data_IF_649544619494
#
_entry.id   IF_649544619494
#
_cell.length_a   1.000
_cell.length_b   1.000
_cell.length_c   1.000
_cell.angle_alpha   90.00
_cell.angle_beta   90.00
_cell.angle_gamma   90.00
#
_symmetry.space_group_name_H-M   'P 1'
#
loop_
_entity.id
_entity.type
_entity.pdbx_description
1 polymer ?
#
# COMPACT_ATOMS: atom_id res chain seq x y z
N UNK A 1 -16.49 -28.32 19.09
CA UNK A 1 -15.91 -27.03 18.57
C UNK A 1 -15.84 -27.44 16.99
N UNK A 2 -16.56 -27.46 15.93
CA UNK A 2 -16.29 -27.21 14.13
C UNK A 2 -14.89 -26.16 14.34
N UNK A 3 -13.77 -26.81 14.06
CA UNK A 3 -12.52 -26.06 13.21
C UNK A 3 -13.56 -25.54 11.97
N UNK A 4 -13.92 -24.20 11.79
CA UNK A 4 -14.28 -23.72 10.65
C UNK A 4 -12.68 -24.09 9.56
N UNK A 5 -12.46 -25.06 9.20
CA UNK A 5 -11.75 -25.42 8.45
C UNK A 5 -11.30 -24.77 7.15
N UNK A 6 -10.81 -23.21 7.33
CA UNK A 6 -10.97 -22.41 6.95
C UNK A 6 -10.24 -22.59 5.67
N UNK A 7 -10.33 -22.25 4.50
CA UNK A 7 -9.75 -22.31 3.04
C UNK A 7 -8.04 -23.30 3.23
N UNK A 8 -8.25 -24.09 2.67
CA UNK A 8 -7.18 -25.05 2.94
C UNK A 8 -5.69 -24.23 1.69
N UNK A 9 -4.96 -23.75 2.59
CA UNK A 9 -3.85 -23.05 1.38
C UNK A 9 -2.59 -24.06 1.26
N UNK A 10 -2.97 -25.13 0.99
CA UNK A 10 -2.19 -26.19 0.08
C UNK A 10 -3.14 -26.03 -1.23
N UNK A 11 -2.16 -25.71 -2.22
CA UNK A 11 -2.95 -25.84 -3.52
C UNK A 11 -4.45 -24.67 -4.37
N UNK A 12 -4.62 -24.14 -2.99
CA UNK A 12 -5.75 -23.16 -3.74
C UNK A 12 -5.37 -22.02 -4.44
N UNK A 13 -6.23 -21.49 -5.28
CA UNK A 13 -5.49 -20.63 -6.14
C UNK A 13 -5.36 -19.23 -5.13
N UNK A 14 -4.53 -18.23 -5.55
CA UNK A 14 -4.54 -17.00 -4.79
C UNK A 14 -5.88 -16.05 -4.70
N UNK A 15 -5.88 -15.40 -3.64
CA UNK A 15 -6.90 -14.65 -3.72
C UNK A 15 -6.15 -13.12 -4.66
N UNK A 16 -7.09 -12.60 -5.43
CA UNK A 16 -6.82 -11.43 -5.95
C UNK A 16 -7.70 -10.14 -6.08
N UNK A 17 -6.83 -8.96 -5.68
CA UNK A 17 -7.74 -7.89 -5.77
C UNK A 17 -8.00 -7.92 -7.40
N UNK A 18 -9.31 -7.91 -7.95
CA UNK A 18 -10.06 -7.24 -9.33
C UNK A 18 -10.27 -6.00 -9.16
N UNK A 19 -9.38 -5.14 -10.13
CA UNK A 19 -9.89 -3.75 -9.82
C UNK A 19 -10.14 -2.92 -8.80
N UNK A 20 -10.30 -1.50 -8.72
CA UNK A 20 -10.92 -0.92 -7.38
C UNK A 20 -9.37 -0.56 -6.69
N UNK A 21 -8.41 -1.74 -6.25
CA UNK A 21 -7.31 -0.93 -5.51
C UNK A 21 -7.59 0.12 -4.91
N UNK A 22 -7.58 1.24 -5.52
CA UNK A 22 -7.29 3.01 -5.17
C UNK A 22 -8.05 3.42 -4.06
N UNK A 23 -9.36 3.06 -4.46
CA UNK A 23 -10.38 3.47 -3.15
C UNK A 23 -10.12 2.49 -2.70
N UNK A 24 -9.64 1.35 -2.20
CA UNK A 24 -10.18 0.18 -0.76
C UNK A 24 -8.79 1.06 -0.33
N UNK A 25 -7.89 1.11 -1.13
CA UNK A 25 -6.40 1.79 -0.55
C UNK A 25 -6.47 3.07 0.26
N UNK A 26 -7.05 4.02 -0.62
CA UNK A 26 -7.64 5.12 0.19
C UNK A 26 -8.37 5.29 1.33
N UNK A 27 -9.53 4.32 1.64
CA UNK A 27 -10.31 4.11 2.45
C UNK A 27 -10.04 2.77 3.77
N UNK A 28 -8.68 2.52 3.52
CA UNK A 28 -8.34 1.72 4.05
C UNK A 28 -8.93 -0.23 4.36
N UNK A 29 -10.08 -0.02 3.33
CA UNK A 29 -10.86 -0.88 3.35
C UNK A 29 -10.67 -2.55 2.53
N UNK A 30 -9.00 -2.64 2.71
CA UNK A 30 -8.48 -3.60 1.67
C UNK A 30 -7.29 -3.94 2.01
N UNK A 31 -6.50 -4.92 2.01
CA UNK A 31 -5.25 -5.27 2.59
C UNK A 31 -5.41 -6.52 3.85
N UNK A 32 -4.36 -7.42 3.68
CA UNK A 32 -3.83 -8.42 4.27
C UNK A 32 -3.07 -8.09 5.91
N UNK A 33 -4.14 -7.64 7.01
CA UNK A 33 -3.52 -7.10 8.03
C UNK A 33 -2.79 -8.14 8.90
N UNK A 34 -1.30 -8.36 9.69
CA UNK A 34 -0.84 -9.16 10.50
C UNK A 34 -0.93 -9.21 11.79
N UNK A 35 -1.78 -8.05 12.36
CA UNK A 35 -1.94 -7.87 13.57
C UNK A 35 -3.66 -7.54 13.88
N UNK A 36 -3.72 -7.81 15.72
CA UNK A 36 -5.31 -7.57 15.46
C UNK A 36 -5.66 -6.29 16.47
N UNK A 37 -4.66 -5.40 16.02
CA UNK A 37 -5.21 -4.47 17.02
C UNK A 37 -5.15 -3.00 15.85
N UNK A 38 -6.41 -2.29 16.08
CA UNK A 38 -6.49 -1.31 15.60
C UNK A 38 -5.44 -0.33 15.88
N UNK A 39 -4.82 -0.29 17.07
CA UNK A 39 -3.43 0.46 17.24
C UNK A 39 -2.33 -0.32 16.24
N UNK A 40 -2.28 -0.95 15.24
CA UNK A 40 -1.06 -1.20 14.44
C UNK A 40 -1.57 -0.91 12.80
N UNK A 41 -2.64 -0.62 13.10
CA UNK A 41 -3.14 0.02 11.75
C UNK A 41 -3.85 1.49 11.97
N UNK A 42 -3.72 2.09 12.61
CA UNK A 42 -4.46 3.39 13.12
C UNK A 42 -5.09 4.35 11.69
N UNK A 43 -5.69 5.02 11.50
CA UNK A 43 -6.25 5.97 10.29
C UNK A 43 -5.99 6.95 11.09
N UNK A 44 -5.50 7.38 12.49
CA UNK A 44 -5.43 8.83 13.32
C UNK A 44 -5.07 10.00 12.64
N UNK A 45 -4.57 9.98 11.66
CA UNK A 45 -3.52 10.90 10.44
C UNK A 45 -3.61 11.01 8.95
N UNK A 46 -4.19 10.38 8.69
CA UNK A 46 -5.09 10.23 7.36
C UNK A 46 -6.07 10.83 7.03
N UNK A 47 -5.74 12.03 5.89
CA UNK A 47 -7.24 13.05 6.02
C UNK A 47 -7.58 12.81 4.26
N UNK A 48 -6.97 12.00 3.59
CA UNK A 48 -7.27 12.51 2.06
C UNK A 48 -8.92 11.39 1.62
N UNK A 49 -9.07 10.53 2.36
CA UNK A 49 -10.35 9.74 2.41
C UNK A 49 -11.55 11.02 2.78
N UNK A 50 -11.07 12.77 3.43
CA UNK A 50 -11.54 13.45 3.53
C UNK A 50 -11.79 14.54 2.68
N UNK A 51 -10.55 14.52 1.51
CA UNK A 51 -11.01 15.66 0.53
C UNK A 51 -12.59 15.45 -0.10
N UNK A 52 -12.36 16.75 -0.52
CA UNK A 52 -14.16 16.64 -1.16
C UNK A 52 -15.03 16.40 -0.40
N UNK A 53 -15.16 15.96 0.78
CA UNK A 53 -16.41 15.61 1.63
C UNK A 53 -16.53 17.57 2.62
N UNK A 54 -18.03 17.71 2.27
CA UNK A 54 -18.22 19.08 3.65
C UNK A 54 -17.16 20.01 3.19
N UNK A 55 -16.76 20.17 2.15
CA UNK A 55 -15.84 21.60 2.08
C UNK A 55 -14.33 21.22 2.84
N UNK A 56 -13.95 20.55 3.50
CA UNK A 56 -12.62 20.32 4.42
C UNK A 56 -11.53 20.91 3.52
N UNK A 57 -11.39 21.94 4.42
CA UNK A 57 -9.94 22.55 3.81
C UNK A 57 -10.06 23.41 2.23
N UNK A 58 -11.27 23.72 1.61
CA UNK A 58 -11.90 24.52 0.65
C UNK A 58 -11.44 23.25 -0.39
N UNK A 59 -11.43 21.69 -0.72
CA UNK A 59 -11.76 20.76 -1.52
C UNK A 59 -12.75 20.63 -2.16
N UNK A 60 -14.08 21.29 -1.76
CA UNK A 60 -15.29 20.93 -2.38
C UNK A 60 -16.10 19.88 -2.03
N UNK A 61 -17.00 19.39 -3.08
CA UNK A 61 -17.75 18.47 -1.68
C UNK A 61 -18.16 17.19 -3.12
N UNK A 62 -17.45 16.93 -3.64
CA UNK A 62 -17.99 15.93 -4.72
C UNK A 62 -16.96 14.29 -4.28
N UNK A 63 -16.36 14.64 -3.34
CA UNK A 63 -15.89 12.78 -2.47
C UNK A 63 -14.29 13.34 -3.20
N UNK A 64 -13.61 12.34 -2.00
CA UNK A 64 -11.93 12.36 -2.15
C UNK A 64 -11.38 12.33 -3.73
N UNK A 65 -12.09 11.36 -4.31
CA UNK A 65 -11.96 11.24 -5.87
C UNK A 65 -11.48 12.09 -6.97
N UNK A 66 -12.74 12.55 -6.55
CA UNK A 66 -13.26 14.10 -7.55
C UNK A 66 -12.01 15.44 -7.39
N UNK A 67 -12.41 15.15 -6.27
CA UNK A 67 -11.62 16.60 -5.29
C UNK A 67 -10.22 16.51 -5.88
N UNK A 68 -9.46 15.08 -5.72
CA UNK A 68 -8.29 14.96 -6.03
C UNK A 68 -7.63 15.19 -8.11
N UNK A 69 -8.16 14.45 -8.58
CA UNK A 69 -8.57 14.47 -9.98
C UNK A 69 -8.90 15.02 -10.91
N UNK A 70 -9.87 15.84 -10.67
CA UNK A 70 -10.76 16.93 -11.34
C UNK A 70 -10.62 18.09 -10.66
N UNK A 71 -9.68 18.57 -9.85
CA UNK A 71 -9.41 20.18 -9.27
C UNK A 71 -8.74 21.12 -10.06
N UNK A 72 -8.62 20.93 -11.09
CA UNK A 72 -7.56 21.44 -12.09
C UNK A 72 -8.00 23.39 -11.93
N UNK A 73 -7.26 24.71 -12.06
CA UNK A 73 -7.93 25.32 -12.26
C UNK A 73 -8.72 25.36 -13.33
N UNK A 74 -9.64 26.48 -12.69
CA UNK A 74 -11.02 26.84 -13.63
C UNK A 74 -10.07 28.13 -14.67
N UNK A 75 -10.93 28.05 -16.04
CA UNK A 75 -10.77 29.42 -17.06
C UNK A 75 -10.53 30.64 -16.15
N UNK A 76 -11.23 31.00 -15.18
CA UNK A 76 -11.89 31.95 -14.18
C UNK A 76 -10.23 32.39 -13.56
N UNK A 77 -9.40 31.55 -13.24
CA UNK A 77 -7.84 31.21 -12.26
C UNK A 77 -6.89 30.96 -12.85
N UNK A 78 -7.07 31.20 -14.46
CA UNK A 78 -6.27 31.39 -15.48
C UNK A 78 -5.56 29.56 -15.49
N UNK A 79 -7.15 28.66 -15.85
CA UNK A 79 -6.73 27.18 -15.68
C UNK A 79 -7.20 27.49 -17.64
N UNK A 80 -7.03 26.05 -18.15
CA UNK A 80 -7.87 25.51 -19.39
C UNK A 80 -8.98 25.24 -19.07
N UNK A 81 -10.48 25.24 -19.76
CA UNK A 81 -11.48 24.36 -19.71
C UNK A 81 -11.71 22.99 -19.73
N UNK A 82 -10.56 22.74 -20.72
CA UNK A 82 -10.39 21.31 -21.13
C UNK A 82 -9.15 20.38 -19.35
N UNK A 83 -9.06 21.21 -19.15
CA UNK A 83 -8.59 20.77 -17.39
C UNK A 83 -9.36 19.65 -16.77
N UNK A 84 -10.97 20.41 -16.73
CA UNK A 84 -11.66 19.80 -15.78
C UNK A 84 -12.31 18.76 -15.59
N UNK A 85 -11.81 17.86 -16.71
CA UNK A 85 -11.86 16.47 -16.75
C UNK A 85 -10.80 15.87 -16.97
N UNK A 86 -9.63 15.97 -16.65
CA UNK A 86 -8.39 15.51 -16.79
C UNK A 86 -7.99 14.61 -15.45
N UNK A 87 -8.23 13.07 -15.92
CA UNK A 87 -8.11 12.77 -14.10
C UNK A 87 -6.66 12.19 -13.61
N UNK A 88 -5.82 12.38 -14.32
CA UNK A 88 -4.22 12.57 -13.92
C UNK A 88 -3.63 13.97 -12.85
N UNK A 89 -3.82 13.86 -11.08
CA UNK A 89 -3.52 15.50 -10.80
C UNK A 89 -2.21 15.63 -10.88
N UNK A 90 -0.85 15.03 -11.50
CA UNK A 90 0.41 15.51 -12.16
C UNK A 90 0.38 15.22 -13.42
N UNK A 91 1.70 15.95 -13.87
CA UNK A 91 2.22 15.80 -14.73
C UNK A 91 3.62 14.68 -14.81
N UNK A 92 3.79 13.78 -15.62
CA UNK A 92 4.74 13.10 -16.00
C UNK A 92 5.49 12.98 -17.01
N UNK A 93 6.90 12.92 -16.64
CA UNK A 93 7.60 12.49 -17.59
C UNK A 93 7.68 11.93 -18.58
N UNK A 94 7.54 11.55 -20.16
CA UNK A 94 7.42 10.38 -21.30
C UNK A 94 8.39 10.04 -21.52
N UNK A 95 9.77 10.49 -21.28
CA UNK A 95 11.08 9.47 -21.49
C UNK A 95 11.11 8.15 -20.95
N UNK A 96 10.16 7.38 -20.39
CA UNK A 96 10.41 5.55 -19.92
C UNK A 96 10.43 5.72 -18.36
N UNK A 97 10.56 7.04 -17.76
CA UNK A 97 10.31 6.51 -16.72
C UNK A 97 9.92 6.97 -15.30
N UNK A 98 8.89 7.51 -16.19
CA UNK A 98 7.38 7.73 -15.32
C UNK A 98 7.50 8.87 -14.16
N UNK A 99 8.40 9.71 -14.28
CA UNK A 99 9.03 10.60 -13.36
C UNK A 99 8.06 11.60 -13.21
N UNK A 100 7.42 11.96 -11.87
CA UNK A 100 6.71 13.46 -11.10
C UNK A 100 7.13 14.43 -11.78
N UNK A 101 6.91 15.19 -12.60
CA UNK A 101 7.55 16.57 -12.69
C UNK A 101 6.70 17.51 -12.55
N UNK A 102 5.60 17.38 -12.19
CA UNK A 102 4.80 19.07 -11.50
C UNK A 102 3.56 18.31 -10.83
N UNK A 103 2.54 18.89 -9.73
CA UNK A 103 1.21 18.67 -9.13
C UNK A 103 0.18 19.58 -9.94
N UNK A 104 -0.44 19.32 -10.36
CA UNK A 104 -1.69 20.14 -11.34
C UNK A 104 -2.92 19.98 -10.53
N UNK A 105 -2.99 19.44 -9.43
CA UNK A 105 -4.40 19.40 -8.89
C UNK A 105 -4.10 20.33 -7.86
N UNK A 106 -5.29 21.25 -7.94
CA UNK A 106 -5.27 22.11 -6.68
C UNK A 106 -5.61 22.12 -5.40
N UNK A 107 -5.75 20.58 -5.08
CA UNK A 107 -6.56 20.13 -4.08
C UNK A 107 -4.94 19.76 -3.04
N UNK A 108 -4.12 19.37 -3.54
CA UNK A 108 -2.70 19.02 -3.05
C UNK A 108 -2.79 20.48 -2.00
N UNK A 109 -2.33 21.55 -2.43
CA UNK A 109 -1.81 22.92 -1.70
C UNK A 109 -2.91 23.19 -0.99
N UNK A 110 -4.08 22.93 -0.74
CA UNK A 110 -5.32 23.20 0.23
C UNK A 110 -4.57 22.43 1.53
N UNK A 111 -4.24 21.26 1.44
CA UNK A 111 -3.65 20.78 2.69
C UNK A 111 -2.11 20.91 2.83
N UNK A 112 -1.43 21.24 2.03
CA UNK A 112 -0.26 20.86 2.28
C UNK A 112 0.67 22.36 1.49
N UNK A 113 0.47 23.09 2.46
CA UNK A 113 0.82 24.37 1.59
C UNK A 113 2.51 24.66 1.69
N UNK A 114 3.16 25.46 0.94
CA UNK A 114 4.71 25.32 0.69
C UNK A 114 5.07 26.03 2.03
N UNK A 115 4.44 27.01 2.24
CA UNK A 115 4.74 27.70 3.78
C UNK A 115 4.81 27.33 4.94
N UNK A 116 3.89 25.97 5.01
CA UNK A 116 4.42 24.87 6.06
C UNK A 116 5.36 23.76 6.24
N UNK A 117 6.13 23.74 7.25
CA UNK A 117 6.85 22.91 7.12
C UNK A 117 6.60 21.64 7.43
N UNK A 118 6.81 19.97 7.07
CA UNK A 118 5.98 19.58 7.50
C UNK A 118 5.39 19.10 7.10
N UNK A 119 4.09 20.35 6.25
CA UNK A 119 2.88 19.91 5.32
C UNK A 119 3.73 20.04 3.62
N UNK A 120 4.67 21.00 3.25
CA UNK A 120 4.92 20.82 2.27
C UNK A 120 4.77 19.54 0.93
N UNK A 121 4.04 19.85 0.33
CA UNK A 121 3.89 18.68 -1.06
C UNK A 121 4.35 19.65 -1.87
N UNK A 122 5.18 19.28 -3.03
CA UNK A 122 5.40 19.35 -4.22
C UNK A 122 6.07 18.44 -4.98
N UNK A 123 6.86 18.26 -6.44
CA UNK A 123 7.15 17.18 -7.08
C UNK A 123 8.43 16.55 -6.74
N UNK A 124 8.90 17.35 -6.58
CA UNK A 124 10.14 16.17 -5.61
C UNK A 124 9.77 15.61 -4.59
N UNK A 125 9.52 16.04 -3.46
CA UNK A 125 8.73 15.25 -2.25
C UNK A 125 7.70 13.86 -3.10
N UNK A 126 6.71 14.46 -3.69
CA UNK A 126 5.84 13.19 -4.55
C UNK A 126 6.94 12.68 -5.45
N UNK A 127 7.68 12.69 -6.04
CA UNK A 127 8.81 11.50 -6.75
C UNK A 127 9.35 10.75 -5.84
N UNK A 128 9.95 11.42 -4.57
CA UNK A 128 10.78 10.47 -3.96
C UNK A 128 9.99 9.56 -3.24
N UNK A 129 8.66 10.05 -2.45
CA UNK A 129 7.38 8.86 -1.86
C UNK A 129 7.32 7.79 -3.16
N UNK A 130 7.34 8.07 -4.58
CA UNK A 130 6.96 7.11 -5.66
C UNK A 130 8.33 6.49 -5.64
N UNK A 131 9.47 6.89 -5.49
CA UNK A 131 10.65 6.01 -5.91
C UNK A 131 10.74 4.92 -5.04
N UNK A 132 10.52 5.44 -3.54
CA UNK A 132 10.24 4.87 -2.41
C UNK A 132 9.07 3.67 -2.30
N UNK A 133 7.94 3.95 -2.66
CA UNK A 133 7.25 2.86 -3.25
C UNK A 133 7.94 1.80 -4.09
N UNK A 134 7.97 2.16 -4.94
CA UNK A 134 8.33 0.95 -6.26
C UNK A 134 9.85 0.20 -5.76
N UNK A 135 11.20 0.98 -4.96
CA UNK A 135 12.01 0.51 -4.34
C UNK A 135 11.51 -0.67 -3.45
N UNK A 136 10.17 -0.33 -2.29
CA UNK A 136 10.24 -1.23 -1.39
C UNK A 136 9.09 -2.17 -2.03
N UNK A 137 8.20 -1.92 -2.82
CA UNK A 137 7.74 -3.17 -4.16
C UNK A 137 8.53 -4.34 -4.46
N UNK A 138 9.78 -3.77 -5.33
CA UNK A 138 10.60 -4.86 -5.31
C UNK A 138 11.46 -5.29 -4.97
N UNK A 139 11.55 -4.46 -3.40
CA UNK A 139 12.00 -5.46 -2.18
C UNK A 139 11.08 -6.68 -1.69
N UNK A 140 9.72 -6.11 -1.57
CA UNK A 140 8.52 -7.46 -1.19
C UNK A 140 8.49 -8.42 -2.15
N UNK A 141 8.38 -7.66 -3.65
CA UNK A 141 8.69 -8.87 -4.83
C UNK A 141 9.62 -9.58 -4.61
N UNK A 142 11.06 -9.40 -4.34
CA UNK A 142 12.07 -10.32 -4.77
C UNK A 142 11.91 -10.98 -3.27
N UNK A 143 11.82 -11.31 -2.22
CA UNK A 143 11.69 -11.69 -1.19
C UNK A 143 10.41 -12.91 -1.52
N UNK A 144 9.09 -12.31 -1.71
CA UNK A 144 8.21 -13.38 -1.78
C UNK A 144 9.00 -14.46 -3.17
N UNK A 145 9.46 -13.79 -4.03
CA UNK A 145 10.05 -15.35 -5.07
C UNK A 145 11.45 -15.95 -4.45
N UNK A 146 11.94 -15.28 -3.38
CA UNK A 146 12.94 -16.03 -2.95
C UNK A 146 12.14 -17.20 -1.62
N UNK A 147 10.98 -16.83 -1.07
CA UNK A 147 10.41 -17.74 -0.27
C UNK A 147 9.59 -18.62 -1.06
N UNK A 148 8.83 -18.45 -2.29
CA UNK A 148 7.59 -19.08 -2.94
C UNK A 148 8.59 -19.27 -4.68
N UNK A 149 9.19 -20.33 -4.57
CA UNK A 149 9.82 -20.68 -5.48
C UNK A 149 9.16 -20.83 -6.83
N UNK A 150 7.89 -21.04 -6.77
CA UNK A 150 6.80 -21.62 -7.99
C UNK A 150 6.30 -20.22 -8.36
N UNK A 151 6.66 -19.09 -8.00
CA UNK A 151 6.11 -17.69 -8.42
C UNK A 151 7.57 -17.18 -9.36
N UNK A 152 6.81 -16.39 -10.36
CA UNK A 152 7.66 -15.96 -11.40
C UNK A 152 7.45 -14.36 -11.77
N UNK A 153 7.81 -13.73 -12.71
CA UNK A 153 7.79 -12.46 -12.98
C UNK A 153 7.30 -12.44 -14.06
N UNK A 154 6.06 -11.70 -14.56
CA UNK A 154 5.65 -11.60 -15.90
C UNK A 154 6.88 -10.51 -16.86
N UNK A 155 7.65 -10.83 -17.61
CA UNK A 155 8.38 -10.16 -18.49
C UNK A 155 7.93 -8.52 -19.31
N UNK A 156 6.68 -8.70 -18.93
CA UNK A 156 5.97 -7.26 -19.93
C UNK A 156 5.82 -6.42 -18.56
N UNK A 157 5.28 -6.97 -17.77
CA UNK A 157 4.76 -5.75 -16.68
C UNK A 157 5.71 -5.72 -15.50
N UNK A 158 6.14 -6.33 -15.06
CA UNK A 158 7.26 -6.67 -14.16
C UNK A 158 6.65 -7.10 -12.82
N UNK A 159 5.38 -7.53 -13.37
CA UNK A 159 3.89 -8.12 -11.91
C UNK A 159 4.27 -9.71 -11.36
N UNK A 160 4.03 -10.36 -10.53
CA UNK A 160 4.10 -11.48 -10.13
C UNK A 160 3.81 -11.94 -11.02
N UNK A 161 3.70 -13.69 -11.18
CA UNK A 161 2.57 -14.52 -11.34
C UNK A 161 2.75 -15.92 -10.38
N UNK A 162 1.77 -16.13 -10.29
CA UNK A 162 1.48 -17.18 -9.23
C UNK A 162 0.59 -18.16 -10.27
N UNK A 163 0.88 -19.28 -9.65
CA UNK A 163 -0.03 -20.72 -10.32
C UNK A 163 -0.98 -20.61 -9.20
N UNK A 164 -2.15 -21.57 -10.01
CA UNK A 164 -3.28 -21.67 -9.79
C UNK A 164 -3.38 -22.55 -8.80
N UNK A 165 -2.49 -23.50 -8.48
CA UNK A 165 -2.34 -24.81 -7.28
C UNK A 165 -0.95 -24.36 -6.79
N UNK A 166 -0.95 -22.45 -5.95
CA UNK A 166 0.68 -22.13 -5.43
C UNK A 166 0.33 -22.89 -4.10
N UNK A 167 1.50 -23.45 -3.70
CA UNK A 167 1.90 -24.03 -2.06
C UNK A 167 2.39 -23.06 -1.37
N UNK A 168 1.36 -22.10 -0.38
CA UNK A 168 1.41 -21.22 0.68
C UNK A 168 2.36 -21.76 1.39
N UNK A 169 2.11 -23.03 2.09
CA UNK A 169 3.16 -23.69 3.39
C UNK A 169 4.79 -23.16 2.61
N UNK A 170 4.85 -23.30 0.96
CA UNK A 170 6.64 -23.64 0.90
C UNK A 170 7.55 -22.17 2.01
N UNK A 171 7.00 -20.91 2.05
CA UNK A 171 7.53 -20.04 3.04
C UNK A 171 7.71 -20.32 4.67
N UNK A 172 6.57 -20.63 4.97
CA UNK A 172 6.41 -20.46 6.16
C UNK A 172 5.74 -21.44 6.97
N UNK A 173 5.52 -22.95 6.57
CA UNK A 173 5.20 -24.07 6.64
C UNK A 173 3.65 -24.41 7.13
N UNK A 174 3.22 -24.74 7.92
CA UNK A 174 1.99 -25.63 8.36
C UNK A 174 1.32 -24.69 9.64
N UNK A 175 2.14 -24.00 10.15
CA UNK A 175 2.12 -23.98 11.27
C UNK A 175 0.79 -23.20 11.57
N UNK A 176 0.50 -22.89 13.39
CA UNK A 176 -0.90 -22.03 13.50
C UNK A 176 0.25 -21.38 14.14
N UNK A 177 -0.44 -20.11 13.94
CA UNK A 177 -0.03 -18.86 14.41
C UNK A 177 -1.08 -17.58 14.83
N UNK A 178 -0.79 -16.84 15.51
CA UNK A 178 -1.93 -15.95 16.33
C UNK A 178 -2.47 -15.09 14.17
N UNK A 179 -3.28 -15.11 14.23
CA UNK A 179 -3.97 -14.18 13.09
C UNK A 179 -4.40 -12.34 13.26
N UNK A 180 -4.75 -11.84 12.24
CA UNK A 180 -5.40 -10.64 12.98
C UNK A 180 -6.73 -10.36 13.59
N UNK A 181 -7.47 -11.65 13.95
CA UNK A 181 -8.63 -11.29 14.83
C UNK A 181 -10.00 -11.27 14.08
N UNK A 182 -11.08 -11.90 15.05
CA UNK A 182 -12.46 -12.04 14.41
C UNK A 182 -13.11 -10.54 15.81
N UNK A 183 -13.81 -9.30 14.89
CA UNK A 183 -14.23 -8.91 15.28
C UNK A 183 -15.35 -9.65 16.40
N UNK A 184 -16.21 -10.14 15.59
CA UNK A 184 -17.40 -10.80 16.40
C UNK A 184 -16.82 -12.05 17.45
N UNK A 185 -15.69 -12.11 17.59
CA UNK A 185 -15.08 -12.74 19.00
C UNK A 185 -14.00 -12.16 20.03
N UNK A 186 -13.49 -10.93 19.87
CA UNK A 186 -12.71 -10.17 20.43
C UNK A 186 -11.22 -10.76 20.71
N UNK A 187 -11.59 -11.57 20.15
CA UNK A 187 -10.26 -12.23 20.50
C UNK A 187 -8.73 -12.47 18.93
N UNK A 188 -7.59 -12.95 19.15
CA UNK A 188 -7.00 -13.17 17.79
C UNK A 188 -7.48 -14.81 17.73
N UNK A 189 -7.67 -14.87 16.12
CA UNK A 189 -8.07 -16.30 15.93
C UNK A 189 -6.93 -16.95 15.28
N UNK A 190 -6.85 -18.31 15.78
CA UNK A 190 -5.91 -19.12 15.21
C UNK A 190 -5.57 -19.25 13.66
N UNK A 191 -5.27 -19.19 12.96
CA UNK A 191 -4.59 -19.73 11.79
C UNK A 191 -3.55 -20.04 11.19
N UNK A 192 -3.73 -20.60 10.31
CA UNK A 192 -2.32 -21.23 9.58
C UNK A 192 -1.60 -20.39 9.07
N UNK A 193 0.23 -20.53 9.09
CA UNK A 193 1.11 -19.54 8.86
C UNK A 193 1.00 -19.23 6.91
N UNK A 194 0.34 -20.51 6.73
CA UNK A 194 0.27 -20.16 5.37
C UNK A 194 -0.92 -19.06 4.72
N UNK A 195 -1.47 -18.48 5.85
CA UNK A 195 -2.42 -17.67 5.44
C UNK A 195 -1.75 -16.02 5.29
N UNK A 196 -0.85 -15.83 6.34
CA UNK A 196 0.20 -15.31 6.13
C UNK A 196 1.04 -14.70 5.08
N UNK A 197 1.45 -15.88 4.77
CA UNK A 197 2.18 -15.93 2.89
C UNK A 197 1.41 -15.62 2.42
N UNK A 198 0.25 -16.02 1.82
CA UNK A 198 -0.75 -15.60 0.97
C UNK A 198 -1.07 -14.20 1.10
N UNK A 199 -1.27 -13.68 2.33
CA UNK A 199 -1.90 -12.34 2.83
C UNK A 199 -0.50 -11.49 2.09
N UNK A 200 0.56 -11.83 2.51
CA UNK A 200 1.79 -11.07 2.05
C UNK A 200 1.43 -10.66 0.55
N UNK A 201 1.57 -11.67 -0.47
CA UNK A 201 1.20 -11.92 -1.45
C UNK A 201 0.49 -11.02 -2.37
N UNK A 202 -1.37 -11.51 -1.67
CA UNK A 202 -2.52 -10.37 -1.79
C UNK A 202 -2.01 -9.13 -1.89
N UNK A 203 -1.34 -8.41 -0.72
CA UNK A 203 -0.78 -6.86 -0.30
C UNK A 203 0.03 -6.85 -1.62
N UNK A 204 1.13 -7.07 -2.15
CA UNK A 204 1.76 -7.34 -3.12
C UNK A 204 0.53 -6.87 -4.18
N UNK A 205 0.12 -8.05 -4.41
CA UNK A 205 -0.62 -7.95 -5.45
C UNK A 205 -2.05 -6.32 -6.00
N UNK A 206 -2.47 -6.05 -4.71
CA UNK A 206 -3.40 -5.04 -4.08
C UNK A 206 -2.61 -4.04 -4.51
N UNK A 207 -1.40 -3.64 -4.39
CA UNK A 207 -0.68 -2.43 -4.47
C UNK A 207 -0.20 -1.93 -5.78
N UNK A 208 0.36 -3.19 -6.45
CA UNK A 208 0.69 -3.37 -7.49
C UNK A 208 -0.17 -2.89 -8.19
N UNK A 209 -1.86 -2.83 -8.09
CA UNK A 209 -2.76 -2.49 -8.74
C UNK A 209 -3.43 -1.25 -8.47
N UNK A 210 -2.71 -0.38 -7.57
CA UNK A 210 -2.77 1.02 -7.01
C UNK A 210 -1.34 1.63 -7.40
N UNK A 211 -0.99 2.30 -8.69
CA UNK A 211 -0.31 3.10 -9.20
C UNK A 211 -0.14 4.62 -8.27
N UNK A 212 -1.16 4.93 -7.48
CA UNK A 212 -0.95 5.71 -6.95
C UNK A 212 -1.10 5.58 -5.22
N UNK A 213 -0.61 4.58 -4.47
CA UNK A 213 -1.17 4.02 -3.48
C UNK A 213 0.33 4.65 -2.36
N UNK A 214 1.74 5.15 -2.71
CA UNK A 214 2.04 5.95 -2.34
C UNK A 214 1.48 7.51 -1.59
N UNK A 215 -0.23 7.49 -2.59
CA UNK A 215 -0.46 9.18 -2.22
C UNK A 215 -1.58 8.40 -1.58
N UNK A 216 -2.27 7.85 -1.81
CA UNK A 216 -3.69 7.62 -1.71
C UNK A 216 -3.32 7.51 0.18
N UNK A 217 -2.63 6.20 0.54
CA UNK A 217 -2.90 5.82 1.82
C UNK A 217 -1.26 5.60 2.50
N UNK A 218 -0.14 6.43 2.56
CA UNK A 218 1.06 6.01 1.87
C UNK A 218 1.41 5.25 3.49
N UNK A 219 0.92 5.78 4.97
CA UNK A 219 0.78 5.25 6.39
C UNK A 219 0.50 3.72 6.30
N UNK A 220 -0.40 3.40 5.83
CA UNK A 220 -1.23 2.38 5.64
C UNK A 220 -0.66 1.18 4.69
N UNK A 221 0.23 1.78 3.98
CA UNK A 221 0.42 1.21 2.30
C UNK A 221 1.92 1.00 2.75
N UNK A 222 2.74 1.96 3.41
CA UNK A 222 4.09 1.20 4.59
C UNK A 222 3.95 0.22 5.39
N UNK A 223 2.71 0.45 6.20
CA UNK A 223 2.31 -0.51 7.19
C UNK A 223 2.55 -2.55 6.44
N UNK A 224 1.40 -2.09 5.13
CA UNK A 224 1.53 -3.29 4.86
C UNK A 224 2.33 -3.82 3.93
N UNK A 225 3.03 -3.44 3.16
CA UNK A 225 4.27 -3.46 2.59
C UNK A 225 5.70 -4.12 4.15
N UNK A 226 5.67 -3.22 4.73
CA UNK A 226 6.12 -3.92 6.00
C UNK A 226 5.96 -5.32 6.74
N UNK A 227 4.81 -4.93 6.81
CA UNK A 227 4.38 -6.31 7.64
C UNK A 227 4.75 -7.30 6.97
N UNK A 228 4.37 -7.50 5.59
CA UNK A 228 4.22 -8.36 4.86
C UNK A 228 5.86 -8.51 4.24
N UNK A 229 6.85 -8.03 4.62
CA UNK A 229 8.25 -8.41 4.23
C UNK A 229 8.77 -9.05 5.68
N UNK A 230 8.70 -8.27 7.19
CA UNK A 230 8.64 -8.72 8.31
C UNK A 230 8.40 -10.53 8.55
N UNK A 231 6.67 -10.68 8.15
CA UNK A 231 6.48 -12.21 8.25
C UNK A 231 7.37 -12.70 7.19
N UNK A 232 7.44 -12.73 6.23
CA UNK A 232 8.22 -13.57 4.83
C UNK A 232 9.84 -13.67 5.13
N UNK A 233 10.50 -12.54 6.52
CA UNK A 233 11.95 -13.06 6.42
C UNK A 233 12.21 -14.15 7.62
N UNK A 234 11.43 -14.50 8.58
CA UNK A 234 11.73 -15.20 9.38
C UNK A 234 10.10 -16.07 10.58
N UNK A 235 9.50 -15.85 9.34
CA UNK A 235 8.07 -16.74 9.20
C UNK A 235 7.76 -16.30 10.78
N UNK A 236 7.43 -14.90 11.32
CA UNK A 236 7.15 -14.78 12.52
C UNK A 236 6.60 -13.09 12.58
N UNK A 237 5.76 -12.59 13.04
CA UNK A 237 5.52 -11.27 12.99
C UNK A 237 6.58 -10.43 14.21
N UNK A 238 7.02 -9.17 14.30
CA UNK A 238 8.22 -8.65 15.16
C UNK A 238 7.69 -7.77 16.20
N UNK A 239 8.06 -8.07 17.95
CA UNK A 239 7.69 -7.42 18.96
C UNK A 239 8.44 -6.11 19.27
N UNK A 240 9.69 -5.96 18.57
CA UNK A 240 10.54 -4.87 18.59
C UNK A 240 10.19 -3.76 18.15
N UNK A 241 9.41 -3.70 17.82
CA UNK A 241 8.63 -2.04 16.66
C UNK A 241 9.27 -2.53 14.83
N UNK A 242 10.11 -3.49 15.01
CA UNK A 242 10.38 -3.72 13.74
C UNK A 242 11.96 -3.49 13.62
N UNK A 243 12.39 -3.21 14.62
CA UNK A 243 14.03 -2.61 14.08
C UNK A 243 15.09 -3.51 13.77
N UNK A 244 14.50 -4.46 14.18
CA UNK A 244 15.67 -5.91 13.36
C UNK A 244 15.02 -6.33 11.87
N UNK A 245 13.62 -5.80 11.48
CA UNK A 245 13.55 -6.32 10.17
C UNK A 245 13.99 -5.12 9.26
N UNK A 246 13.90 -3.63 10.07
CA UNK A 246 14.43 -2.77 9.18
C UNK A 246 15.74 -2.53 8.59
N UNK A 247 16.69 -3.55 9.60
CA UNK A 247 18.01 -3.26 9.63
C UNK A 247 18.17 -4.60 8.13
N UNK A 248 17.06 -5.74 8.11
CA UNK A 248 17.06 -6.80 7.33
C UNK A 248 16.97 -6.13 5.82
N UNK A 249 16.15 -4.63 5.47
CA UNK A 249 15.88 -4.53 4.62
C UNK A 249 17.78 -3.85 3.98
N UNK A 250 17.87 -4.07 2.94
CA UNK A 250 19.30 -3.86 2.06
C UNK A 250 18.90 -2.76 0.99
N UNK A 251 18.09 -2.57 0.18
CA UNK A 251 18.10 -1.67 -0.93
C UNK A 251 17.43 -0.50 0.23
N UNK A 252 18.93 0.69 0.24
CA UNK A 252 18.74 2.02 0.78
C UNK A 252 17.22 2.57 0.45
N UNK A 253 16.89 2.86 -0.70
CA UNK A 253 15.73 3.62 -0.53
C UNK A 253 14.12 3.16 -0.43
N UNK A 254 14.20 2.02 -0.39
CA UNK A 254 13.16 0.96 0.25
C UNK A 254 13.29 1.10 2.02
N UNK A 255 14.28 1.25 2.35
CA UNK A 255 15.05 1.37 3.45
C UNK A 255 14.58 2.57 4.16
N UNK A 256 14.92 3.67 3.62
CA UNK A 256 14.67 5.09 3.74
C UNK A 256 12.79 5.23 3.51
N UNK A 257 12.67 4.62 3.07
CA UNK A 257 10.96 5.11 2.61
C UNK A 257 10.02 4.33 3.86
N UNK A 258 10.32 3.02 4.21
CA UNK A 258 9.53 1.67 4.89
C UNK A 258 10.05 2.39 6.58
N UNK A 259 11.35 2.44 6.67
CA UNK A 259 11.95 2.69 7.89
C UNK A 259 12.59 3.71 8.09
N UNK A 260 12.18 5.27 8.01
CA UNK A 260 13.12 6.33 8.32
C UNK A 260 13.54 6.80 9.46
N UNK A 261 12.77 6.19 10.32
CA UNK A 261 13.80 6.34 12.08
C UNK A 261 14.09 4.72 12.14
N UNK A 262 14.14 4.18 11.17
CA UNK A 262 14.53 2.63 11.88
C UNK A 262 14.01 1.72 12.80
N UNK A 263 12.67 2.25 12.48
CA UNK A 263 11.77 1.33 13.01
C UNK A 263 10.35 1.01 12.00
N UNK A 264 9.65 0.19 12.08
CA UNK A 264 8.19 0.32 11.43
C UNK A 264 7.42 1.68 11.40
N UNK A 265 7.06 1.91 10.27
CA UNK A 265 5.90 3.27 9.98
C UNK A 265 4.80 2.99 10.71
#
# INVERSE_FOLDING_TARGET
MAYLQGVRFNGTARISAHDFAAGANLFQESGFEFYTSSAKYPQTAFLHNQAGLGNINGTGNNGPCIACHMSRPLVADGGNPADSHSFMPITKAFNGNGRVESITSNACNKCHPAATAGKRMDATILENNRLGFLAAMRTLRDLIRTKIAAVTINAKTGALSFSSNTNWTLACGSAIVTGSGNPATGGADAIGSAAYTMGSAFNYELLYADFGAYVHNPNYIKRLIFDSYDWLQNCSMSIDNGATECAGITDPIAKAYLCPTGVRP
#
